data_IF_190141306077
#
_entry.id   IF_190141306077
#
_cell.length_a   1.000
_cell.length_b   1.000
_cell.length_c   1.000
_cell.angle_alpha   90.00
_cell.angle_beta   90.00
_cell.angle_gamma   90.00
#
_symmetry.space_group_name_H-M   'P 1'
#
loop_
_entity.id
_entity.type
_entity.pdbx_description
1 polymer ?
#
# COMPACT_ATOMS: atom_id res chain seq x y z
N UNK A 1 -59.76 -50.56 39.63
CA UNK A 1 -58.56 -50.78 38.49
C UNK A 1 -59.11 -49.66 37.96
N UNK A 2 -57.86 -48.23 38.34
CA UNK A 2 -58.08 -46.40 37.84
C UNK A 2 -56.70 -46.34 37.08
N UNK A 3 -56.79 -45.72 35.92
CA UNK A 3 -55.85 -45.96 34.91
C UNK A 3 -54.65 -44.62 35.33
N UNK A 4 -53.77 -44.59 35.61
CA UNK A 4 -52.82 -43.79 35.44
C UNK A 4 -51.99 -43.00 34.08
N UNK A 5 -53.19 -42.48 33.69
CA UNK A 5 -52.45 -42.22 31.70
C UNK A 5 -52.92 -40.60 32.21
N UNK A 6 -52.52 -40.15 32.88
CA UNK A 6 -52.38 -38.26 32.64
C UNK A 6 -51.35 -37.54 33.11
N UNK A 7 -50.33 -38.18 33.83
CA UNK A 7 -49.34 -37.51 34.15
C UNK A 7 -48.37 -37.65 33.30
N UNK A 8 -47.89 -38.24 32.14
CA UNK A 8 -47.25 -38.46 31.56
C UNK A 8 -46.63 -37.55 30.41
N UNK A 9 -48.67 -37.34 29.75
CA UNK A 9 -48.30 -36.34 28.33
C UNK A 9 -47.66 -34.94 29.06
N UNK A 10 -48.61 -34.32 30.29
CA UNK A 10 -47.56 -32.82 30.50
C UNK A 10 -46.27 -33.10 30.68
N UNK A 11 -45.35 -33.81 31.06
CA UNK A 11 -44.19 -33.95 31.30
C UNK A 11 -43.76 -33.72 29.83
N UNK A 12 -43.84 -34.23 28.87
CA UNK A 12 -43.38 -34.60 27.67
C UNK A 12 -43.49 -32.54 26.79
N UNK A 13 -44.55 -32.03 27.42
CA UNK A 13 -45.02 -30.65 26.66
C UNK A 13 -44.19 -29.67 27.61
N UNK A 14 -43.59 -30.30 29.00
CA UNK A 14 -42.74 -29.07 29.44
C UNK A 14 -41.60 -28.83 28.99
N UNK A 15 -40.83 -30.47 29.08
CA UNK A 15 -39.54 -30.46 28.25
C UNK A 15 -39.24 -30.09 26.81
N UNK A 16 -40.12 -30.06 25.83
CA UNK A 16 -40.48 -29.72 24.56
C UNK A 16 -39.95 -28.36 24.74
N UNK A 17 -40.66 -27.44 25.40
CA UNK A 17 -41.15 -26.02 25.46
C UNK A 17 -39.64 -25.37 26.12
N UNK A 18 -38.88 -26.06 27.14
CA UNK A 18 -37.75 -25.91 27.81
C UNK A 18 -36.37 -26.15 26.93
N UNK A 19 -36.49 -26.83 25.73
CA UNK A 19 -35.38 -27.18 24.41
C UNK A 19 -36.08 -26.09 23.53
N UNK A 20 -36.57 -25.91 23.29
CA UNK A 20 -37.16 -24.45 22.26
C UNK A 20 -36.62 -23.12 22.64
N UNK A 21 -36.18 -22.96 23.89
CA UNK A 21 -36.48 -21.79 24.73
C UNK A 21 -34.84 -21.60 24.85
N UNK A 22 -33.84 -22.29 24.49
CA UNK A 22 -32.48 -22.88 24.89
C UNK A 22 -32.04 -22.40 23.62
N UNK A 23 -31.99 -22.78 22.37
CA UNK A 23 -31.87 -22.63 20.88
C UNK A 23 -31.98 -20.73 20.92
N UNK A 24 -32.63 -20.10 21.62
CA UNK A 24 -33.05 -18.60 20.67
C UNK A 24 -32.19 -17.96 21.83
N UNK A 25 -31.20 -18.21 22.56
CA UNK A 25 -30.69 -17.40 23.28
C UNK A 25 -28.83 -17.49 22.95
N UNK A 26 -28.96 -18.54 21.72
CA UNK A 26 -27.80 -18.50 20.94
C UNK A 26 -27.19 -17.84 19.77
N UNK A 27 -28.20 -16.91 19.33
CA UNK A 27 -28.19 -15.91 18.27
C UNK A 27 -28.43 -14.50 18.28
N UNK A 28 -27.79 -14.18 19.45
CA UNK A 28 -27.69 -12.49 19.69
C UNK A 28 -26.64 -12.05 20.31
N UNK A 29 -25.87 -12.82 20.10
CA UNK A 29 -24.13 -12.86 20.46
C UNK A 29 -22.95 -12.12 19.68
N UNK A 30 -23.56 -11.98 18.80
CA UNK A 30 -22.47 -11.19 17.33
C UNK A 30 -22.46 -9.69 17.95
N UNK A 31 -21.82 -9.50 19.09
CA UNK A 31 -20.88 -8.24 19.46
C UNK A 31 -21.32 -7.30 18.01
N UNK A 32 -22.15 -5.57 18.45
CA UNK A 32 -21.70 -4.87 17.48
C UNK A 32 -20.28 -4.79 16.89
N UNK A 33 -19.55 -5.29 15.65
CA UNK A 33 -18.22 -5.00 15.36
C UNK A 33 -18.12 -3.45 15.15
N UNK A 34 -16.96 -2.39 15.41
CA UNK A 34 -16.18 -3.12 16.10
C UNK A 34 -16.60 -2.43 17.65
N UNK A 35 -16.22 -3.54 18.59
CA UNK A 35 -16.73 -3.29 20.72
C UNK A 35 -15.27 -2.57 21.08
N UNK A 36 -14.18 -3.07 20.45
CA UNK A 36 -12.79 -2.70 21.11
C UNK A 36 -12.14 -1.70 20.45
N UNK A 37 -10.70 -1.43 20.88
CA UNK A 37 -9.68 -0.72 19.38
C UNK A 37 -9.28 -1.68 18.66
N UNK A 38 -9.25 -1.41 17.53
CA UNK A 38 -8.38 -1.69 16.50
C UNK A 38 -6.97 -1.45 15.79
N UNK A 39 -6.47 -2.97 16.31
CA UNK A 39 -4.64 -2.27 16.14
C UNK A 39 -4.67 -2.78 14.22
N UNK A 40 -3.97 -1.50 13.81
CA UNK A 40 -3.60 -1.35 12.49
C UNK A 40 -1.94 -1.18 12.64
N UNK A 41 -1.51 -2.50 11.75
CA UNK A 41 -0.09 -2.87 11.36
C UNK A 41 0.65 -2.00 10.53
N UNK A 42 1.64 -1.01 11.07
CA UNK A 42 2.24 -0.34 9.79
C UNK A 42 4.10 -1.46 9.09
N UNK A 43 3.84 -2.11 8.18
CA UNK A 43 5.18 -2.79 8.21
C UNK A 43 6.53 -2.26 8.17
N UNK A 44 6.29 -0.87 8.45
CA UNK A 44 7.76 -0.19 8.41
C UNK A 44 7.88 0.39 9.42
N UNK A 45 9.03 1.52 9.74
CA UNK A 45 9.43 2.42 10.54
C UNK A 45 8.27 3.66 10.87
N UNK A 46 8.70 4.26 11.78
CA UNK A 46 8.02 5.34 11.71
C UNK A 46 8.58 6.60 11.71
N UNK A 47 7.58 7.61 11.14
CA UNK A 47 8.03 8.78 9.99
C UNK A 47 8.17 8.26 8.42
N UNK A 48 8.12 7.29 8.27
CA UNK A 48 7.94 7.05 6.47
C UNK A 48 6.61 7.31 6.29
N UNK A 49 6.69 7.48 4.41
CA UNK A 49 5.56 7.60 4.01
C UNK A 49 4.19 6.78 4.03
N UNK A 50 4.21 5.29 4.48
CA UNK A 50 3.16 5.07 4.96
C UNK A 50 2.97 5.09 6.35
N UNK A 51 3.38 5.43 7.26
CA UNK A 51 3.09 5.79 8.76
C UNK A 51 2.50 6.98 9.08
N UNK A 52 2.84 7.99 7.92
CA UNK A 52 2.34 9.27 7.49
C UNK A 52 0.93 9.09 6.66
N UNK A 53 0.80 8.35 5.91
CA UNK A 53 -0.23 8.09 5.50
C UNK A 53 -1.26 7.37 6.21
N UNK A 54 -1.24 6.29 6.71
CA UNK A 54 -1.99 5.44 7.95
C UNK A 54 -2.23 6.40 9.07
N UNK A 55 -1.40 7.13 9.36
CA UNK A 55 -1.72 8.66 10.85
C UNK A 55 -2.58 9.90 10.15
N UNK A 56 -2.89 9.90 8.57
CA UNK A 56 -3.18 10.80 7.84
C UNK A 56 -5.06 10.38 7.92
N UNK A 57 -5.17 9.09 8.10
CA UNK A 57 -6.53 8.26 8.26
C UNK A 57 -6.99 8.03 9.33
N UNK A 58 -5.94 7.38 10.18
CA UNK A 58 -6.41 6.52 11.08
C UNK A 58 -7.13 7.02 12.71
N UNK A 59 -7.05 8.54 12.36
CA UNK A 59 -7.97 9.08 13.64
C UNK A 59 -10.08 9.21 12.75
N UNK A 60 -9.83 9.54 12.03
CA UNK A 60 -11.09 10.01 11.62
C UNK A 60 -11.78 8.29 11.17
N UNK A 61 -11.10 7.33 10.75
CA UNK A 61 -11.25 5.89 10.52
C UNK A 61 -12.10 5.50 12.09
N UNK A 62 -11.04 6.09 12.81
CA UNK A 62 -11.83 5.43 14.11
C UNK A 62 -13.29 6.05 14.81
N UNK A 63 -13.12 7.56 14.27
CA UNK A 63 -14.68 8.21 14.63
C UNK A 63 -15.66 7.52 13.80
N UNK A 64 -15.46 7.06 12.28
CA UNK A 64 -16.38 6.57 12.12
C UNK A 64 -16.82 5.33 12.52
N UNK A 65 -16.07 4.90 12.88
CA UNK A 65 -15.83 3.35 13.05
C UNK A 65 -16.72 3.40 14.63
N UNK A 66 -16.14 4.20 15.17
CA UNK A 66 -16.59 3.88 16.52
C UNK A 66 -15.65 3.36 17.61
N UNK A 67 -14.58 3.16 17.10
CA UNK A 67 -13.57 2.58 18.03
C UNK A 67 -12.47 3.13 17.94
N UNK A 68 -10.90 3.52 18.77
CA UNK A 68 -9.56 3.84 18.58
C UNK A 68 -9.12 2.79 17.33
N UNK A 69 -8.49 3.44 16.76
CA UNK A 69 -7.30 2.85 15.72
C UNK A 69 -6.28 2.93 15.94
N UNK A 70 -5.54 1.91 16.82
CA UNK A 70 -4.23 2.15 17.20
C UNK A 70 -3.17 1.45 16.17
N UNK A 71 -2.36 2.08 16.00
CA UNK A 71 -1.69 2.28 14.91
C UNK A 71 0.13 1.56 15.58
N UNK A 72 0.57 0.70 15.20
CA UNK A 72 1.52 -0.20 15.32
C UNK A 72 2.89 -1.27 14.03
N UNK A 73 3.99 0.33 14.54
CA UNK A 73 5.10 -0.11 13.34
C UNK A 73 5.81 -1.16 14.05
N UNK A 74 5.94 -2.30 13.02
CA UNK A 74 6.63 -3.52 12.99
C UNK A 74 7.58 -3.38 11.46
N UNK A 75 8.39 -2.81 11.42
CA UNK A 75 9.66 -2.64 10.57
C UNK A 75 10.46 -3.97 10.36
N UNK A 76 10.53 -4.46 9.78
CA UNK A 76 11.93 -5.52 9.13
C UNK A 76 12.03 -6.09 8.33
N UNK A 77 12.83 -6.31 7.51
CA UNK A 77 12.93 -7.24 6.40
C UNK A 77 12.43 -7.15 5.46
N UNK A 78 12.09 -5.63 4.21
CA UNK A 78 11.48 -4.83 3.38
C UNK A 78 10.01 -4.66 4.23
N UNK A 79 9.43 -5.23 5.41
CA UNK A 79 7.78 -4.88 5.83
C UNK A 79 7.30 -6.58 6.28
N UNK A 80 8.27 -7.48 5.76
CA UNK A 80 8.01 -9.22 5.85
C UNK A 80 7.62 -9.17 7.26
N UNK A 81 8.04 -8.67 8.14
CA UNK A 81 8.12 -9.06 9.70
C UNK A 81 6.70 -8.58 9.89
N UNK A 82 5.91 -7.11 9.75
CA UNK A 82 4.80 -6.89 9.91
C UNK A 82 3.71 -7.21 9.14
N UNK A 83 3.72 -7.93 8.05
CA UNK A 83 3.05 -8.64 7.37
C UNK A 83 2.52 -10.21 7.61
N UNK A 84 3.63 -10.59 8.07
CA UNK A 84 3.64 -12.12 8.69
C UNK A 84 2.71 -12.19 9.95
N UNK A 85 3.40 -11.43 10.79
CA UNK A 85 2.31 -10.91 11.85
C UNK A 85 0.66 -11.11 11.74
N UNK A 86 0.52 -10.40 10.95
CA UNK A 86 -1.22 -9.83 10.46
C UNK A 86 -1.21 -11.48 9.95
N UNK A 87 -0.67 -11.68 8.86
CA UNK A 87 -1.11 -12.96 8.09
C UNK A 87 -1.53 -14.32 9.20
N UNK A 88 -0.75 -14.20 10.51
CA UNK A 88 -0.54 -15.21 10.90
C UNK A 88 -1.81 -14.96 12.92
N UNK A 89 -2.28 -13.83 12.49
CA UNK A 89 -2.90 -12.88 13.58
C UNK A 89 -4.41 -13.70 13.28
N UNK A 90 -5.63 -13.76 14.36
CA UNK A 90 -6.87 -14.04 14.90
C UNK A 90 -7.75 -13.49 13.46
N UNK A 91 -8.61 -14.10 12.31
CA UNK A 91 -9.41 -13.19 11.47
C UNK A 91 -10.50 -12.61 12.09
N UNK A 92 -10.26 -11.77 13.33
CA UNK A 92 -11.43 -11.43 14.13
C UNK A 92 -11.46 -9.60 13.36
N UNK A 93 -11.02 -9.31 12.60
CA UNK A 93 -11.01 -8.13 11.86
C UNK A 93 -10.44 -6.92 13.05
N UNK A 94 -9.47 -7.40 14.67
CA UNK A 94 -9.03 -6.30 15.19
C UNK A 94 -7.37 -6.48 15.38
N UNK A 95 -6.96 -6.74 14.25
CA UNK A 95 -5.72 -6.84 13.66
C UNK A 95 -5.51 -6.70 12.16
N UNK A 96 -5.31 -5.51 11.88
CA UNK A 96 -5.35 -5.20 10.45
C UNK A 96 -4.00 -4.64 9.88
N UNK A 97 -3.90 -4.98 8.53
CA UNK A 97 -2.52 -4.29 7.98
C UNK A 97 -2.71 -2.95 7.21
N UNK A 98 -1.66 -2.12 7.36
CA UNK A 98 -1.63 -1.02 6.22
C UNK A 98 -0.42 -1.17 5.36
N UNK A 99 -0.61 -2.20 4.09
CA UNK A 99 0.09 -3.04 3.47
C UNK A 99 0.50 -2.25 2.25
N UNK A 100 1.81 -2.04 1.34
CA UNK A 100 2.17 -1.37 0.55
C UNK A 100 2.69 -2.01 -0.79
N UNK A 101 2.80 -1.57 -1.94
CA UNK A 101 3.19 -2.19 -3.25
C UNK A 101 4.25 -3.33 -2.66
N UNK A 102 5.32 -3.16 -2.20
CA UNK A 102 6.37 -3.88 -1.81
C UNK A 102 6.15 -5.26 -0.79
N UNK A 103 5.16 -5.12 0.13
CA UNK A 103 4.33 -6.11 0.92
C UNK A 103 3.62 -6.73 0.03
N UNK A 104 2.70 -6.57 -0.59
CA UNK A 104 1.65 -7.40 -1.06
C UNK A 104 1.71 -7.48 -2.69
N UNK A 105 2.66 -6.95 -3.43
CA UNK A 105 3.28 -7.35 -4.60
C UNK A 105 4.80 -7.71 -4.36
N UNK A 106 5.67 -6.73 -4.48
CA UNK A 106 6.86 -7.01 -4.92
C UNK A 106 8.08 -8.02 -4.93
N UNK A 107 7.72 -7.84 -3.16
CA UNK A 107 8.15 -9.09 -1.97
C UNK A 107 8.13 -10.83 -2.59
N UNK A 108 7.12 -10.95 -3.32
CA UNK A 108 7.07 -12.07 -4.20
C UNK A 108 7.70 -12.43 -4.86
N UNK A 109 8.24 -11.60 -5.53
CA UNK A 109 9.40 -11.34 -7.27
C UNK A 109 10.73 -11.05 -6.21
N UNK A 110 10.93 -10.57 -4.68
CA UNK A 110 12.21 -10.20 -4.82
C UNK A 110 12.65 -11.68 -3.77
N UNK A 111 12.25 -12.01 -3.17
CA UNK A 111 12.30 -13.27 -2.13
C UNK A 111 12.20 -14.68 -2.67
N UNK A 112 12.85 -15.57 -2.81
CA UNK A 112 12.91 -17.14 -2.94
C UNK A 112 11.52 -17.42 -2.04
N UNK A 113 11.30 -17.32 -0.95
CA UNK A 113 10.58 -17.83 0.27
C UNK A 113 10.27 -16.07 0.83
N UNK A 114 8.75 -16.90 0.69
CA UNK A 114 7.76 -15.58 1.99
C UNK A 114 7.00 -16.40 2.65
N UNK A 115 7.51 -15.80 4.10
CA UNK A 115 6.32 -16.42 5.00
C UNK A 115 5.07 -16.55 5.14
N UNK A 116 4.46 -15.75 3.77
CA UNK A 116 3.19 -15.14 3.40
C UNK A 116 2.92 -15.31 1.68
N UNK A 117 1.72 -15.40 1.79
CA UNK A 117 1.06 -14.92 0.55
C UNK A 117 0.08 -13.65 0.10
N UNK A 118 1.30 -12.65 -0.63
CA UNK A 118 0.15 -11.46 -0.64
C UNK A 118 -1.49 -11.22 -1.01
N UNK A 119 -2.26 -12.24 -1.40
CA UNK A 119 -3.38 -12.34 -1.50
C UNK A 119 -3.96 -13.79 -0.54
N UNK A 120 -3.61 -14.80 -0.57
CA UNK A 120 -3.79 -16.42 -0.21
C UNK A 120 -4.06 -16.32 0.97
N UNK A 121 -3.08 -15.40 2.32
CA UNK A 121 -3.42 -15.35 3.69
C UNK A 121 -3.83 -14.02 4.05
N UNK A 122 -4.83 -13.23 3.53
CA UNK A 122 -5.69 -11.73 3.63
C UNK A 122 -6.78 -11.75 3.08
N UNK A 123 -7.78 -11.64 3.81
CA UNK A 123 -8.71 -10.69 2.63
C UNK A 123 -8.71 -9.20 2.52
N UNK A 124 -8.72 -8.68 1.14
CA UNK A 124 -8.85 -7.38 0.91
C UNK A 124 -9.76 -6.78 1.48
N UNK A 125 -9.68 -5.45 1.95
CA UNK A 125 -10.35 -4.60 2.35
C UNK A 125 -10.29 -3.51 1.42
N UNK A 126 -9.24 -2.76 1.18
CA UNK A 126 -9.60 -1.19 0.11
C UNK A 126 -8.55 -1.30 -0.21
N UNK A 127 -8.39 -0.60 -0.94
CA UNK A 127 -6.96 0.39 -2.23
C UNK A 127 -7.31 1.45 -1.91
N UNK A 128 -6.75 2.40 -0.83
CA UNK A 128 -6.38 3.54 -0.23
C UNK A 128 -6.00 5.01 -0.70
N UNK A 129 -5.09 4.46 -1.52
CA UNK A 129 -4.12 5.61 -2.59
C UNK A 129 -3.18 4.97 -3.04
N UNK A 130 -2.21 5.89 -3.62
CA UNK A 130 -1.20 5.32 -4.59
C UNK A 130 -0.25 6.81 -4.51
N UNK A 131 0.66 6.31 -4.41
CA UNK A 131 1.70 7.87 -5.05
C UNK A 131 2.87 7.21 -6.47
N UNK A 132 2.31 8.18 -6.83
CA UNK A 132 3.48 8.04 -8.39
C UNK A 132 4.75 8.21 -8.37
N UNK A 133 5.54 7.51 -8.62
CA UNK A 133 7.62 8.16 -8.39
C UNK A 133 7.39 8.98 -9.97
N UNK A 134 8.40 10.33 -8.85
CA UNK A 134 8.99 11.00 -9.74
C UNK A 134 10.22 11.02 -9.75
N UNK A 135 10.99 11.47 -11.02
CA UNK A 135 11.88 10.86 -11.61
C UNK A 135 12.83 12.39 -11.21
N UNK A 136 14.00 12.61 -10.20
CA UNK A 136 14.46 13.83 -9.94
C UNK A 136 15.85 13.95 -10.50
N UNK A 137 16.42 14.82 -10.53
CA UNK A 137 17.79 14.75 -11.44
C UNK A 137 18.62 15.81 -10.45
N UNK A 138 20.18 15.90 -10.41
CA UNK A 138 20.32 17.01 -10.06
C UNK A 138 20.97 18.30 -10.92
N UNK A 139 20.67 19.28 -10.88
CA UNK A 139 20.57 21.02 -11.71
C UNK A 139 21.55 20.34 -12.55
N UNK A 140 22.90 19.85 -12.69
CA UNK A 140 23.60 19.76 -13.64
C UNK A 140 22.80 18.83 -15.16
N UNK A 141 21.99 17.83 -14.70
CA UNK A 141 21.44 17.43 -15.59
C UNK A 141 20.21 18.30 -16.40
N UNK A 142 19.78 17.94 -17.38
CA UNK A 142 18.79 18.35 -18.40
C UNK A 142 17.52 18.37 -18.19
N UNK A 143 16.85 19.69 -18.22
CA UNK A 143 15.61 19.80 -17.27
C UNK A 143 14.16 18.96 -17.94
N UNK A 144 14.45 18.38 -18.96
CA UNK A 144 13.19 17.85 -19.93
C UNK A 144 13.54 16.26 -19.81
N UNK A 145 12.49 15.67 -20.11
CA UNK A 145 12.70 14.27 -20.00
C UNK A 145 13.16 13.76 -21.43
N UNK A 146 12.79 14.27 -22.44
CA UNK A 146 13.49 14.00 -23.98
C UNK A 146 14.91 14.39 -23.42
N UNK A 147 15.17 15.62 -23.51
CA UNK A 147 16.93 15.94 -23.42
C UNK A 147 17.35 15.38 -22.46
N UNK A 148 16.92 14.25 -20.98
CA UNK A 148 17.49 13.60 -20.20
C UNK A 148 17.70 12.13 -20.92
N UNK A 149 16.71 11.56 -21.49
CA UNK A 149 17.16 10.42 -22.13
C UNK A 149 18.25 10.66 -23.26
N UNK A 150 18.13 11.33 -24.22
CA UNK A 150 19.04 12.12 -25.34
C UNK A 150 20.32 11.67 -25.00
N UNK A 151 20.64 12.55 -23.49
CA UNK A 151 22.02 12.60 -22.72
C UNK A 151 22.32 11.22 -22.01
N UNK A 152 21.56 10.31 -21.97
CA UNK A 152 21.75 8.85 -21.53
C UNK A 152 21.87 7.68 -22.38
N UNK A 153 21.52 8.56 -23.85
CA UNK A 153 21.56 7.56 -24.90
C UNK A 153 22.72 7.72 -25.45
N UNK A 154 23.06 9.19 -25.17
CA UNK A 154 24.92 9.34 -26.07
C UNK A 154 25.94 9.32 -25.11
N UNK A 155 25.77 8.59 -23.81
CA UNK A 155 26.60 8.62 -22.81
C UNK A 155 26.18 6.99 -22.54
N UNK A 156 26.06 5.98 -22.36
CA UNK A 156 25.87 4.93 -21.82
C UNK A 156 26.84 4.74 -20.64
N UNK A 157 25.79 4.24 -19.70
CA UNK A 157 26.95 3.39 -18.32
C UNK A 157 27.75 5.05 -17.49
N UNK A 158 27.73 5.98 -18.22
CA UNK A 158 28.55 7.32 -17.82
C UNK A 158 27.80 8.34 -16.74
N UNK A 159 26.36 7.69 -16.24
CA UNK A 159 25.52 8.71 -15.17
C UNK A 159 25.01 7.68 -13.95
N UNK A 160 24.94 7.63 -13.02
CA UNK A 160 24.91 6.62 -11.77
C UNK A 160 23.41 7.24 -11.11
N UNK A 161 22.89 6.39 -10.53
CA UNK A 161 21.36 6.77 -9.92
C UNK A 161 20.64 6.17 -8.33
N UNK A 162 20.67 7.16 -7.84
CA UNK A 162 20.59 6.30 -6.08
C UNK A 162 18.95 5.57 -5.93
N UNK A 163 19.23 4.43 -5.71
CA UNK A 163 18.13 3.83 -4.84
C UNK A 163 17.97 2.72 -3.75
N UNK A 164 17.36 2.60 -3.27
CA UNK A 164 17.38 1.23 -1.90
C UNK A 164 17.13 0.07 -3.13
N UNK A 165 17.91 -0.76 -2.93
CA UNK A 165 18.05 -2.22 -3.48
C UNK A 165 16.68 -2.92 -3.71
N UNK A 166 16.16 -3.42 -4.23
CA UNK A 166 14.81 -4.11 -5.14
C UNK A 166 13.79 -3.07 -4.32
N UNK A 167 13.65 -2.12 -4.52
CA UNK A 167 12.81 -1.02 -4.00
C UNK A 167 11.75 -0.47 -5.46
N UNK A 168 10.55 0.33 -5.02
CA UNK A 168 9.93 1.05 -6.50
C UNK A 168 10.47 2.18 -6.66
N UNK A 169 11.33 2.21 -6.37
CA UNK A 169 12.46 3.60 -6.65
C UNK A 169 13.62 2.97 -7.67
N UNK A 170 13.84 1.93 -7.27
CA UNK A 170 15.00 1.19 -8.01
C UNK A 170 14.27 0.66 -9.24
N UNK A 171 12.93 -0.17 -9.00
CA UNK A 171 12.43 -0.62 -10.75
C UNK A 171 12.04 -0.51 -11.15
N UNK A 172 11.47 0.76 -10.95
CA UNK A 172 11.00 2.25 -11.52
C UNK A 172 11.85 2.81 -12.56
N UNK A 173 13.29 3.16 -12.17
CA UNK A 173 14.20 3.68 -12.71
C UNK A 173 14.69 2.37 -13.93
N UNK A 174 14.74 1.35 -13.31
CA UNK A 174 15.31 -0.04 -14.47
C UNK A 174 13.90 -0.20 -15.71
N UNK A 175 12.71 0.60 -15.01
CA UNK A 175 11.38 0.39 -16.15
C UNK A 175 12.03 1.48 -17.44
N UNK A 176 12.17 2.83 -16.65
CA UNK A 176 12.81 4.35 -17.72
C UNK A 176 13.53 3.06 -18.66
N UNK A 177 15.07 2.87 -17.78
CA UNK A 177 16.09 2.25 -18.84
C UNK A 177 15.93 1.02 -20.04
N UNK A 178 14.74 0.67 -19.47
CA UNK A 178 14.03 -0.71 -19.99
C UNK A 178 13.14 -0.06 -21.83
N UNK A 179 12.53 0.41 -21.06
CA UNK A 179 11.95 1.44 -22.17
C UNK A 179 11.91 2.65 -23.02
N UNK A 180 12.89 3.26 -22.25
CA UNK A 180 14.07 4.24 -23.15
C UNK A 180 14.99 3.55 -24.11
N UNK A 181 15.33 2.38 -23.63
CA UNK A 181 16.66 2.28 -24.60
C UNK A 181 17.98 2.53 -23.82
N UNK A 182 18.24 3.31 -22.76
CA UNK A 182 19.00 3.64 -22.30
C UNK A 182 19.66 2.78 -21.37
N UNK A 183 21.10 3.56 -20.68
CA UNK A 183 21.90 2.60 -19.54
C UNK A 183 22.18 3.89 -18.44
N UNK A 184 21.91 3.11 -17.02
CA UNK A 184 22.85 4.05 -16.21
C UNK A 184 23.26 3.02 -14.87
N UNK A 185 24.32 3.41 -14.04
CA UNK A 185 24.60 2.58 -13.21
C UNK A 185 23.57 2.43 -11.73
N UNK A 186 23.21 1.99 -11.23
CA UNK A 186 22.60 1.66 -9.89
C UNK A 186 23.75 1.71 -8.87
N UNK A 187 23.25 2.63 -8.08
CA UNK A 187 24.12 2.88 -6.96
C UNK A 187 23.27 2.63 -5.76
N UNK A 188 23.54 1.66 -4.91
CA UNK A 188 22.56 1.25 -3.45
C UNK A 188 22.47 1.34 -2.36
N UNK A 189 21.73 2.06 -2.44
CA UNK A 189 20.75 2.84 -0.66
C UNK A 189 20.22 1.95 0.25
N UNK A 190 20.56 2.54 1.64
CA UNK A 190 19.39 1.62 2.78
C UNK A 190 18.19 2.28 2.58
N UNK A 191 18.36 3.14 1.66
CA UNK A 191 16.22 4.08 2.05
C UNK A 191 16.82 4.63 1.29
N UNK A 192 15.80 5.96 0.54
CA UNK A 192 15.76 7.09 0.02
C UNK A 192 16.25 8.11 0.48
N UNK A 193 16.25 8.35 1.98
CA UNK A 193 16.87 9.32 2.72
C UNK A 193 18.20 9.77 2.29
N UNK A 194 19.73 8.95 2.46
CA UNK A 194 20.70 9.13 1.70
C UNK A 194 20.81 8.66 0.31
N UNK A 195 19.85 8.55 -0.64
CA UNK A 195 19.51 8.31 -1.73
C UNK A 195 19.51 9.76 -2.55
N UNK A 196 18.61 10.68 -2.01
CA UNK A 196 18.00 12.12 -2.01
C UNK A 196 19.13 13.02 -1.28
N UNK A 197 20.33 12.65 -0.36
CA UNK A 197 21.33 13.81 -0.18
C UNK A 197 22.19 13.33 -0.81
N UNK A 198 23.00 12.38 -1.57
CA UNK A 198 23.80 12.15 -2.74
C UNK A 198 22.84 12.59 -3.76
N UNK A 199 22.17 12.16 -4.13
CA UNK A 199 21.40 13.44 -5.21
C UNK A 199 21.48 14.59 -5.35
N UNK A 200 21.43 15.18 -4.16
CA UNK A 200 21.47 16.75 -3.95
C UNK A 200 22.86 17.24 -4.13
N UNK A 201 23.72 16.46 -3.80
CA UNK A 201 24.94 16.54 -3.79
C UNK A 201 25.35 16.52 -4.63
N UNK A 202 25.10 15.53 -6.12
CA UNK A 202 25.83 15.48 -7.46
C UNK A 202 26.38 14.29 -6.92
N UNK A 203 26.53 13.30 -6.01
CA UNK A 203 27.43 12.47 -6.41
C UNK A 203 26.66 10.71 -6.98
N UNK A 204 25.33 10.84 -7.22
CA UNK A 204 24.70 10.48 -8.18
C UNK A 204 23.69 11.37 -9.29
N UNK A 205 23.57 11.05 -10.14
CA UNK A 205 22.98 12.40 -11.27
C UNK A 205 21.29 12.02 -11.14
N UNK A 206 20.51 11.00 -10.50
CA UNK A 206 19.04 10.94 -10.83
C UNK A 206 18.82 9.94 -9.65
N UNK A 207 17.26 10.15 -9.54
CA UNK A 207 16.90 9.24 -8.44
C UNK A 207 15.56 9.23 -9.00
N UNK A 208 14.84 7.80 -8.53
CA UNK A 208 12.93 7.67 -8.13
C UNK A 208 12.73 7.94 -7.13
N UNK A 209 11.61 9.05 -6.75
CA UNK A 209 11.14 9.31 -5.14
C UNK A 209 9.66 9.48 -5.43
N UNK A 210 9.24 9.56 -4.55
CA UNK A 210 8.03 10.21 -4.01
C UNK A 210 8.02 11.97 -4.35
N UNK A 211 7.02 12.12 -4.48
CA UNK A 211 7.16 13.75 -4.36
C UNK A 211 7.01 14.95 -3.44
N UNK A 212 6.91 14.19 -2.22
CA UNK A 212 6.77 14.94 -0.73
C UNK A 212 8.40 14.76 -0.39
N UNK A 213 9.23 13.82 -0.63
CA UNK A 213 10.79 13.08 -0.33
C UNK A 213 11.63 14.65 -1.24
N UNK A 214 11.40 14.69 -2.50
CA UNK A 214 11.66 15.90 -3.30
C UNK A 214 11.40 17.22 -3.48
N UNK A 215 10.45 17.62 -3.39
CA UNK A 215 9.49 18.54 -3.62
C UNK A 215 10.27 19.98 -2.90
N UNK A 216 10.87 19.89 -1.49
CA UNK A 216 11.28 20.71 -1.11
C UNK A 216 12.88 20.90 -1.22
N UNK A 217 12.95 19.95 -2.07
CA UNK A 217 14.67 20.15 -2.43
C UNK A 217 14.61 20.59 -4.50
N UNK A 218 13.33 20.70 -4.90
CA UNK A 218 13.02 21.18 -6.18
C UNK A 218 12.97 22.66 -6.19
N UNK A 219 11.61 22.87 -5.14
CA UNK A 219 11.60 24.27 -4.30
C UNK A 219 12.77 25.13 -3.87
N UNK A 220 13.55 24.73 -3.28
CA UNK A 220 15.14 25.14 -3.03
C UNK A 220 15.99 25.30 -4.26
N UNK A 221 15.63 24.61 -4.82
CA UNK A 221 16.38 24.89 -6.73
C UNK A 221 17.61 23.43 -6.84
N UNK A 222 17.81 23.11 -5.59
CA UNK A 222 18.57 21.85 -5.43
C UNK A 222 18.37 20.73 -6.21
N UNK A 223 17.18 20.30 -6.67
CA UNK A 223 16.95 19.33 -7.61
C UNK A 223 15.73 19.88 -8.65
N UNK A 224 15.58 18.98 -9.69
CA UNK A 224 14.68 18.71 -10.54
C UNK A 224 13.82 17.74 -10.93
N UNK A 225 12.55 18.22 -10.23
CA UNK A 225 11.54 17.23 -11.18
C UNK A 225 11.58 16.97 -12.61
N UNK A 226 11.95 16.31 -12.82
CA UNK A 226 12.28 15.91 -14.36
C UNK A 226 10.41 15.83 -15.14
N UNK A 227 10.11 14.42 -14.62
CA UNK A 227 8.78 14.08 -14.80
C UNK A 227 8.29 13.08 -13.95
N UNK A 228 6.63 12.68 -13.85
CA UNK A 228 6.12 12.14 -13.00
C UNK A 228 5.83 11.16 -13.63
N UNK A 229 5.98 9.44 -13.21
CA UNK A 229 5.29 8.02 -13.78
C UNK A 229 4.10 7.91 -13.66
N UNK A 230 3.01 8.74 -14.12
CA UNK A 230 1.98 8.78 -14.02
C UNK A 230 1.37 9.01 -15.69
N UNK A 231 0.14 8.57 -15.75
CA UNK A 231 -1.14 9.30 -16.58
C UNK A 231 -1.66 10.72 -16.65
N UNK A 232 -1.43 11.14 -15.62
CA UNK A 232 -1.72 12.45 -15.16
C UNK A 232 -1.00 13.29 -13.91
N UNK A 233 -0.75 14.15 -14.48
CA UNK A 233 0.60 15.42 -13.27
C UNK A 233 -0.09 15.87 -11.92
N UNK A 234 0.30 15.27 -11.34
CA UNK A 234 0.17 15.88 -9.91
C UNK A 234 -0.29 17.02 -8.92
N UNK A 235 -1.28 17.02 -8.45
CA UNK A 235 -2.00 18.12 -7.91
C UNK A 235 -0.98 19.10 -6.80
N UNK A 236 -0.06 17.75 -6.31
CA UNK A 236 1.09 19.22 -5.72
C UNK A 236 2.42 19.56 -6.10
N UNK A 237 1.96 18.74 -7.61
CA UNK A 237 3.50 19.81 -8.37
C UNK A 237 2.72 19.50 -9.68
N UNK A 238 1.71 20.74 -10.16
CA UNK A 238 0.69 20.62 -11.37
C UNK A 238 2.10 21.11 -12.63
N UNK A 239 3.15 21.53 -12.30
CA UNK A 239 3.99 22.12 -13.44
C UNK A 239 4.99 21.30 -14.23
N UNK A 240 5.11 19.74 -13.23
CA UNK A 240 5.46 18.72 -13.53
C UNK A 240 5.30 18.18 -14.36
N UNK A 241 5.68 17.79 -15.47
CA UNK A 241 4.52 17.20 -16.60
C UNK A 241 5.40 15.29 -16.79
N UNK A 242 3.95 14.60 -17.00
CA UNK A 242 3.96 13.13 -16.54
C UNK A 242 5.03 12.24 -18.01
N UNK A 243 5.72 11.36 -17.63
CA UNK A 243 5.89 10.63 -18.64
C UNK A 243 5.31 10.17 -20.14
N UNK A 244 3.59 10.42 -19.79
CA UNK A 244 3.00 9.97 -20.97
C UNK A 244 3.00 10.99 -21.55
N UNK A 245 2.77 12.36 -21.40
CA UNK A 245 3.00 13.70 -21.98
C UNK A 245 4.33 13.91 -22.80
N UNK A 246 5.65 13.05 -22.25
CA UNK A 246 7.39 13.06 -22.90
C UNK A 246 6.70 11.73 -24.07
N UNK A 247 5.60 11.21 -24.38
CA UNK A 247 5.64 10.09 -25.18
C UNK A 247 5.99 8.68 -24.84
N UNK A 248 5.74 8.35 -23.24
CA UNK A 248 5.96 7.04 -22.83
C UNK A 248 5.02 6.42 -22.08
N UNK A 249 3.42 6.64 -22.35
CA UNK A 249 2.27 6.28 -21.37
C UNK A 249 2.65 5.08 -20.78
N UNK A 250 2.93 4.06 -21.33
CA UNK A 250 3.05 2.78 -20.83
C UNK A 250 3.49 2.88 -19.13
N UNK A 251 4.35 3.85 -18.88
CA UNK A 251 5.42 3.64 -18.28
C UNK A 251 4.80 4.43 -16.67
N UNK A 252 3.91 3.73 -16.02
CA UNK A 252 3.20 4.21 -14.92
C UNK A 252 3.84 3.58 -13.93
N UNK A 253 4.61 4.43 -13.10
CA UNK A 253 5.12 3.56 -11.57
C UNK A 253 4.80 4.15 -10.41
N UNK A 254 4.64 3.65 -9.45
CA UNK A 254 4.00 4.24 -8.15
C UNK A 254 4.22 3.44 -7.02
N UNK A 255 4.23 3.89 -5.96
CA UNK A 255 3.78 2.76 -4.04
C UNK A 255 2.17 2.97 -4.45
N UNK A 256 1.67 1.85 -3.68
CA UNK A 256 0.28 2.16 -3.24
C UNK A 256 0.27 1.91 -2.00
N UNK A 257 -1.01 1.93 -1.00
CA UNK A 257 -1.57 1.60 -0.13
C UNK A 257 -2.60 0.49 0.04
N UNK A 258 -2.68 -0.14 1.00
CA UNK A 258 -3.89 -1.23 1.10
C UNK A 258 -4.09 -1.62 2.28
N UNK A 259 -5.30 -1.53 2.83
CA UNK A 259 -5.50 -1.89 3.97
C UNK A 259 -6.49 -3.64 3.63
N UNK A 260 -5.34 -4.45 4.45
CA UNK A 260 -5.96 -5.71 4.68
C UNK A 260 -6.63 -6.53 5.93
N UNK A 261 -7.22 -7.44 6.11
CA UNK A 261 -7.29 -8.66 7.14
C UNK A 261 -6.52 -10.34 6.96
N UNK A 262 -6.48 -10.55 7.96
CA UNK A 262 -6.26 -12.33 7.71
C UNK A 262 -7.41 -13.04 7.06
N UNK A 263 -6.77 -14.01 6.60
CA UNK A 263 -8.07 -14.53 5.94
C UNK A 263 -9.21 -15.24 6.69
N UNK A 264 -10.03 -15.35 6.47
CA UNK A 264 -11.40 -15.93 7.37
C UNK A 264 -11.56 -14.71 7.87
N UNK A 265 -11.63 -13.88 7.79
CA UNK A 265 -11.60 -12.21 8.59
C UNK A 265 -13.62 -12.40 8.14
N UNK A 266 -14.65 -12.53 8.58
CA UNK A 266 -16.10 -12.13 8.36
C UNK A 266 -16.27 -11.51 6.92
N UNK A 267 -16.78 -11.66 5.90
CA UNK A 267 -17.51 -10.51 5.23
C UNK A 267 -18.13 -9.45 5.46
N UNK A 268 -18.82 -9.52 6.49
CA UNK A 268 -19.51 -8.01 7.20
C UNK A 268 -18.49 -7.11 7.73
N UNK A 269 -17.59 -7.95 8.70
CA UNK A 269 -16.38 -7.29 9.50
C UNK A 269 -15.52 -6.16 8.14
N UNK A 270 -15.25 -7.61 6.83
CA UNK A 270 -14.50 -6.60 5.94
C UNK A 270 -15.41 -5.28 5.43
N UNK A 271 -16.49 -5.20 5.09
CA UNK A 271 -17.70 -4.65 4.18
C UNK A 271 -18.22 -3.62 5.28
N UNK A 272 -17.38 -3.54 7.03
CA UNK A 272 -17.80 -2.61 7.73
C UNK A 272 -16.48 -1.66 7.21
N UNK A 273 -15.39 -2.54 7.41
CA UNK A 273 -14.25 -1.30 7.13
C UNK A 273 -13.61 -0.83 5.94
N UNK A 274 -14.25 -1.45 4.83
CA UNK A 274 -14.23 -0.81 3.53
C UNK A 274 -15.18 0.25 3.20
N UNK A 275 -16.53 0.18 3.76
CA UNK A 275 -17.09 0.91 3.73
C UNK A 275 -16.62 2.42 4.63
N UNK A 276 -16.32 2.25 6.23
CA UNK A 276 -15.68 3.69 6.53
C UNK A 276 -14.34 4.05 5.67
N UNK A 277 -13.53 3.43 5.31
CA UNK A 277 -12.61 3.83 4.79
C UNK A 277 -12.50 4.66 3.79
N UNK A 278 -13.84 3.88 2.87
CA UNK A 278 -14.15 5.00 1.37
C UNK A 278 -14.74 5.66 2.08
N UNK A 279 -16.05 6.25 3.04
CA UNK A 279 -16.29 7.55 3.69
C UNK A 279 -15.07 8.03 3.81
N UNK A 280 -13.95 8.10 4.91
CA UNK A 280 -13.35 8.98 5.28
C UNK A 280 -12.04 9.20 3.45
N UNK A 281 -11.88 8.78 3.09
CA UNK A 281 -11.56 8.87 1.90
C UNK A 281 -12.14 10.10 0.88
N UNK A 282 -13.30 10.14 1.44
CA UNK A 282 -13.72 10.85 0.40
C UNK A 282 -14.13 12.40 1.22
N UNK A 283 -13.68 12.66 2.53
CA UNK A 283 -13.99 13.87 3.02
C UNK A 283 -12.88 15.05 2.22
N UNK A 284 -13.19 16.12 2.21
CA UNK A 284 -12.40 17.42 1.24
C UNK A 284 -11.17 17.18 2.38
N UNK A 285 -10.73 17.57 3.76
CA UNK A 285 -10.16 17.87 4.62
C UNK A 285 -9.12 16.51 4.45
N UNK A 286 -8.91 15.34 4.57
CA UNK A 286 -8.52 14.42 4.20
C UNK A 286 -8.01 14.58 3.05
N UNK A 287 -8.64 14.14 2.06
CA UNK A 287 -8.44 14.31 0.41
C UNK A 287 -6.81 15.71 0.31
N UNK A 288 -7.90 16.80 0.86
CA UNK A 288 -6.54 17.84 0.84
C UNK A 288 -5.70 17.52 1.38
N UNK A 289 -5.23 17.21 2.74
CA UNK A 289 -4.23 16.69 3.25
C UNK A 289 -3.27 15.68 2.54
N UNK A 290 -4.27 14.19 2.28
CA UNK A 290 -3.31 13.25 1.28
C UNK A 290 -2.75 13.81 0.44
N UNK A 291 -3.32 14.88 -0.77
CA UNK A 291 -2.85 15.08 -1.61
C UNK A 291 -1.82 16.09 -1.72
N UNK A 292 -1.46 16.56 -0.72
CA UNK A 292 -0.41 17.79 0.04
C UNK A 292 0.78 16.76 0.02
N UNK A 293 0.53 15.75 0.92
CA UNK A 293 1.51 14.84 0.95
C UNK A 293 1.64 13.88 -0.95
N UNK A 294 1.28 14.33 -1.58
CA UNK A 294 1.85 13.46 -2.77
C UNK A 294 0.83 12.27 -3.16
N UNK A 295 0.03 12.13 -2.40
CA UNK A 295 -0.83 10.80 -2.38
C UNK A 295 -2.03 11.02 -2.99
N UNK A 296 -2.24 10.06 -4.01
CA UNK A 296 -4.02 10.11 -4.44
C UNK A 296 -4.85 9.35 -3.92
N UNK A 297 -5.86 9.93 -3.42
CA UNK A 297 -6.49 8.96 -2.50
C UNK A 297 -7.66 7.85 -3.29
N UNK A 298 -8.37 6.85 -3.46
CA UNK A 298 -9.08 6.50 -3.72
C UNK A 298 -10.29 5.54 -2.72
N UNK A 299 -11.68 6.49 -3.31
CA UNK A 299 -12.92 6.36 -2.54
C UNK A 299 -13.69 5.55 -2.52
N UNK A 300 -13.43 4.53 -3.59
CA UNK A 300 -14.52 3.92 -4.18
C UNK A 300 -14.15 2.41 -4.55
N UNK A 301 -12.82 2.14 -3.29
CA UNK A 301 -12.64 0.79 -4.15
C UNK A 301 -13.63 -0.12 -3.03
N UNK A 302 -13.26 -1.82 -4.00
CA UNK A 302 -14.47 -2.72 -3.37
C UNK A 302 -12.94 -3.85 -2.60
N UNK A 303 -13.14 -4.59 -1.93
CA UNK A 303 -12.88 -5.70 -1.68
C UNK A 303 -11.88 -6.62 -3.20
N UNK A 304 -12.93 -6.55 -3.85
CA UNK A 304 -12.90 -7.50 -5.26
C UNK A 304 -11.89 -6.71 -6.16
N UNK A 305 -12.28 -5.09 -6.32
CA UNK A 305 -11.73 -3.99 -7.00
C UNK A 305 -10.24 -4.13 -6.35
N UNK A 306 -9.61 -4.41 -5.08
CA UNK A 306 -8.36 -4.66 -4.39
C UNK A 306 -7.61 -5.65 -4.92
N UNK A 307 -8.52 -6.95 -5.16
CA UNK A 307 -7.76 -8.29 -5.13
C UNK A 307 -7.39 -8.05 -6.33
N UNK A 308 -8.26 -7.56 -7.60
CA UNK A 308 -7.84 -7.73 -8.58
C UNK A 308 -6.92 -6.69 -9.33
N UNK A 309 -6.80 -5.50 -8.23
CA UNK A 309 -5.47 -4.74 -8.47
C UNK A 309 -3.85 -5.21 -7.87
N UNK A 310 -4.06 -6.06 -6.86
CA UNK A 310 -3.01 -6.22 -5.95
C UNK A 310 -2.72 -7.75 -6.98
N UNK A 311 -3.53 -8.09 -7.70
CA UNK A 311 -2.92 -9.41 -8.64
C UNK A 311 -2.31 -8.87 -9.84
N UNK A 312 -3.08 -7.79 -10.55
CA UNK A 312 -2.37 -6.93 -11.54
C UNK A 312 -0.58 -6.03 -11.21
N UNK A 313 -0.23 -6.12 -9.57
CA UNK A 313 0.48 -5.69 -9.71
C UNK A 313 1.44 -6.75 -9.27
N UNK A 314 0.76 -7.53 -8.46
CA UNK A 314 1.92 -8.90 -8.63
C UNK A 314 2.19 -9.10 -10.11
N UNK A 315 1.79 -9.20 -11.40
CA UNK A 315 2.69 -9.24 -12.67
C UNK A 315 3.20 -8.33 -13.17
N UNK A 316 3.08 -6.98 -12.73
CA UNK A 316 3.49 -6.14 -13.35
C UNK A 316 5.00 -6.42 -12.71
N UNK A 317 5.27 -6.23 -11.00
CA UNK A 317 6.29 -6.18 -10.35
C UNK A 317 7.23 -7.29 -11.08
N UNK A 318 6.49 -8.73 -10.72
CA UNK A 318 7.30 -9.85 -11.49
C UNK A 318 8.20 -9.68 -12.80
N UNK A 319 7.50 -8.67 -13.75
CA UNK A 319 8.08 -8.11 -14.71
C UNK A 319 8.92 -7.20 -14.54
N UNK A 320 8.83 -6.60 -14.13
CA UNK A 320 9.90 -5.19 -13.63
C UNK A 320 11.00 -5.73 -12.78
N UNK A 321 10.89 -6.52 -12.12
CA UNK A 321 12.08 -7.32 -11.49
C UNK A 321 13.02 -8.23 -12.41
N UNK A 322 12.29 -8.72 -13.38
CA UNK A 322 13.24 -9.49 -14.66
C UNK A 322 14.02 -8.40 -15.31
N UNK A 323 13.25 -7.05 -16.18
CA UNK A 323 13.68 -6.40 -16.49
C UNK A 323 14.73 -5.91 -16.08
N UNK A 324 14.94 -5.41 -14.88
CA UNK A 324 15.79 -4.89 -14.08
C UNK A 324 16.94 -5.89 -13.87
N UNK A 325 17.05 -6.89 -14.64
CA UNK A 325 18.04 -8.21 -14.27
C UNK A 325 18.03 -8.50 -12.67
N UNK A 326 16.74 -8.35 -11.95
CA UNK A 326 16.57 -9.45 -10.66
C UNK A 326 17.08 -10.83 -10.58
N UNK A 327 17.26 -11.16 -9.49
CA UNK A 327 17.40 -12.29 -9.08
C UNK A 327 16.56 -12.76 -8.05
N UNK A 328 16.31 -13.62 -7.34
CA UNK A 328 15.16 -13.92 -6.17
C UNK A 328 16.67 -14.56 -5.13
N UNK A 329 16.51 -13.48 -4.27
CA UNK A 329 17.22 -13.96 -3.41
C UNK A 329 16.95 -14.75 -1.86
#
# INVERSE_FOLDING_TARGET
>A
MVTHAGGMRRFLKGLAFGLTLCCAIGASAQGRYPDRPIRLVIPFAPGGETDIFSRAVAGRLGEVLGQQIVLENRAGATGIVGTDFVAKSRPDGYTLIFGTAATHALNLAVFKSLPYHPLRDFEPIAFVGSVPLVLFAHPSMPATLKEFIALLKANPGKYSYGAAGSSTSHLGVELLKAGAGVSAVHVPYKGTGPALQDTVGGQVQFMGGSIGVGLPMVQAGRLRAIAVMARQRMAAAPDVPTFAEAGMPDLEVGTWNVVMAPLGTPKPIVERVNAALNEVLREPGIRERLTKLGITPVDDSTPASTAETITREIAKWAKAFELGGGKPE
#
